data_IF_988497592585
#
_entry.id   IF_988497592585
#
_cell.length_a   1.000
_cell.length_b   1.000
_cell.length_c   1.000
_cell.angle_alpha   90.00
_cell.angle_beta   90.00
_cell.angle_gamma   90.00
#
_symmetry.space_group_name_H-M   'P 1'
#
loop_
_entity.id
_entity.type
_entity.pdbx_description
1 polymer ?
#
# COMPACT_ATOMS: atom_id res chain seq x y z
N UNK A 1 -4.35 -3.08 1.07
CA UNK A 1 -5.57 -3.61 1.00
C UNK A 1 -6.39 -3.21 2.34
N UNK A 2 -6.36 -3.44 3.57
CA UNK A 2 -6.70 -3.21 5.18
C UNK A 2 -7.80 -1.78 5.04
N UNK A 3 -7.40 -0.94 5.06
CA UNK A 3 -7.85 0.50 5.03
C UNK A 3 -8.61 0.89 4.07
N UNK A 4 -8.76 -0.06 2.60
CA UNK A 4 -10.05 0.17 1.84
C UNK A 4 -10.48 -0.71 1.96
N UNK A 5 -10.23 -2.18 2.49
CA UNK A 5 -11.51 -2.89 3.37
C UNK A 5 -12.83 -2.46 4.41
N UNK A 6 -11.35 -1.51 4.94
CA UNK A 6 -12.25 -1.11 6.46
C UNK A 6 -13.62 0.53 5.67
N UNK A 7 -13.20 1.02 4.33
CA UNK A 7 -14.26 1.05 3.56
C UNK A 7 -15.28 0.43 2.82
N UNK A 8 -15.18 -0.36 2.11
CA UNK A 8 -16.08 -1.31 1.98
C UNK A 8 -16.46 -2.22 3.21
N UNK A 9 -16.53 -2.24 4.18
CA UNK A 9 -17.09 -2.45 5.45
C UNK A 9 -18.43 -1.11 5.89
N UNK A 10 -18.13 -0.22 5.65
CA UNK A 10 -18.89 0.76 5.45
C UNK A 10 -19.44 1.34 4.42
N UNK A 11 -19.91 0.15 3.71
CA UNK A 11 -20.77 0.17 2.67
C UNK A 11 -20.25 1.16 1.23
N UNK A 12 -18.90 1.51 1.37
CA UNK A 12 -18.83 2.88 0.29
C UNK A 12 -17.47 2.20 -0.75
N UNK A 13 -18.10 0.98 -1.09
CA UNK A 13 -17.46 0.47 -2.44
C UNK A 13 -17.44 1.17 -3.61
N UNK A 14 -18.05 2.11 -3.63
CA UNK A 14 -18.50 2.86 -5.07
C UNK A 14 -18.35 4.46 -4.70
N UNK A 15 -17.47 4.86 -3.15
CA UNK A 15 -17.66 6.13 -2.95
C UNK A 15 -16.38 6.75 -3.37
N UNK A 16 -16.19 7.42 -3.45
CA UNK A 16 -14.89 8.58 -3.49
C UNK A 16 -14.05 8.45 -2.28
N UNK A 17 -12.87 7.67 -2.83
CA UNK A 17 -11.73 7.28 -1.57
C UNK A 17 -11.06 8.44 -1.36
N UNK A 18 -10.22 9.06 -2.68
CA UNK A 18 -9.61 10.28 -2.67
C UNK A 18 -9.48 10.63 -4.11
N UNK A 19 -9.23 12.45 -4.51
CA UNK A 19 -9.20 12.60 -5.39
C UNK A 19 -7.94 12.42 -5.69
N UNK A 20 -7.34 11.79 -7.32
CA UNK A 20 -6.32 11.91 -7.99
C UNK A 20 -6.07 12.93 -9.11
N UNK A 21 -4.97 12.65 -10.33
CA UNK A 21 -4.83 13.80 -11.10
C UNK A 21 -5.41 12.99 -12.33
N UNK A 22 -5.64 11.49 -12.19
CA UNK A 22 -6.58 10.47 -12.81
C UNK A 22 -7.90 11.15 -12.99
N UNK A 23 -8.29 11.74 -11.73
CA UNK A 23 -9.44 11.50 -11.35
C UNK A 23 -10.04 11.37 -10.13
N UNK A 24 -11.45 10.60 -9.63
CA UNK A 24 -12.13 10.68 -8.16
C UNK A 24 -11.25 9.10 -8.37
N UNK A 25 -11.05 8.13 -7.63
CA UNK A 25 -10.34 7.16 -7.03
C UNK A 25 -11.48 6.45 -6.20
N UNK A 26 -12.25 5.28 -5.96
CA UNK A 26 -12.62 4.46 -5.27
C UNK A 26 -12.40 2.81 -5.00
N UNK A 27 -12.92 2.65 -3.40
CA UNK A 27 -12.44 1.56 -3.12
C UNK A 27 -12.31 0.19 -4.27
N UNK A 28 -13.37 0.47 -4.98
CA UNK A 28 -13.35 -0.66 -6.25
C UNK A 28 -12.56 -0.57 -7.07
N UNK A 29 -12.22 0.96 -7.43
CA UNK A 29 -10.29 0.97 -8.59
C UNK A 29 -9.10 0.59 -7.81
N UNK A 30 -9.23 0.29 -6.16
CA UNK A 30 -7.83 0.37 -5.42
C UNK A 30 -7.82 -1.65 -5.79
N UNK A 31 -9.04 -2.19 -5.59
CA UNK A 31 -9.29 -3.74 -5.78
C UNK A 31 -8.73 -4.15 -6.29
N UNK A 32 -9.28 -4.06 -7.86
CA UNK A 32 -9.96 -4.47 -9.19
C UNK A 32 -8.53 -4.15 -10.13
N UNK A 33 -8.30 -2.63 -9.63
CA UNK A 33 -7.86 -1.74 -10.60
C UNK A 33 -8.35 -0.83 -11.57
N UNK A 34 -7.73 0.30 -11.75
CA UNK A 34 -8.67 1.72 -12.14
C UNK A 34 -9.71 1.21 -13.66
N UNK A 35 -10.99 1.60 -12.96
CA UNK A 35 -12.32 0.85 -14.02
C UNK A 35 -11.78 1.58 -15.27
N UNK A 36 -11.60 2.92 -15.37
CA UNK A 36 -11.71 3.75 -16.50
C UNK A 36 -10.64 3.37 -17.52
N UNK A 37 -9.45 2.90 -17.02
CA UNK A 37 -8.51 2.41 -17.89
C UNK A 37 -8.24 0.90 -18.08
N UNK A 38 -9.07 -0.04 -17.34
CA UNK A 38 -9.60 -1.23 -17.49
C UNK A 38 -11.02 -1.16 -18.89
N UNK A 39 -11.73 -0.24 -18.94
CA UNK A 39 -12.54 -0.21 -19.79
C UNK A 39 -12.24 0.60 -21.44
N UNK A 40 -10.74 0.63 -21.15
CA UNK A 40 -10.57 1.22 -22.19
C UNK A 40 -9.06 0.01 -22.62
N UNK A 41 -9.44 -1.13 -22.13
CA UNK A 41 -8.75 -2.20 -22.24
C UNK A 41 -6.85 -2.25 -21.55
N UNK A 42 -6.57 -1.31 -20.55
CA UNK A 42 -5.80 -1.70 -20.19
C UNK A 42 -5.34 -2.47 -19.17
N UNK A 43 -5.99 -3.76 -19.57
CA UNK A 43 -5.94 -5.14 -18.60
C UNK A 43 -4.78 -4.86 -17.87
N UNK A 44 -3.36 -4.92 -17.72
CA UNK A 44 -1.79 -4.93 -17.15
C UNK A 44 -2.50 -4.14 -16.10
N UNK A 45 -3.28 -3.18 -15.72
CA UNK A 45 -3.22 -2.38 -14.54
C UNK A 45 -4.56 -3.54 -13.44
N UNK A 46 -5.13 -4.04 -14.50
CA UNK A 46 -6.06 -5.02 -13.48
C UNK A 46 -5.15 -5.63 -11.74
N UNK A 47 -5.43 -5.22 -10.58
CA UNK A 47 -4.98 -5.67 -9.67
C UNK A 47 -5.46 -6.97 -8.98
N UNK A 48 -4.37 -8.14 -8.82
CA UNK A 48 -4.59 -9.76 -8.88
C UNK A 48 -4.32 -10.05 -7.32
N UNK A 49 -3.03 -9.27 -6.39
CA UNK A 49 -2.89 -9.17 -5.48
C UNK A 49 -3.16 -7.93 -4.73
N UNK A 50 -3.38 -8.43 -3.46
CA UNK A 50 -3.27 -7.16 -2.56
C UNK A 50 -2.65 -7.61 -0.82
N UNK A 51 -1.46 -6.89 -0.24
CA UNK A 51 -1.29 -7.17 0.76
C UNK A 51 -1.63 -6.65 1.94
N UNK A 52 -2.32 -7.66 3.01
CA UNK A 52 -2.05 -6.65 4.53
C UNK A 52 -0.85 -6.20 5.23
N UNK A 53 -0.62 -5.47 5.79
CA UNK A 53 0.62 -5.14 6.47
C UNK A 53 1.53 -6.52 6.83
N UNK A 54 0.87 -7.22 7.41
CA UNK A 54 1.23 -8.79 7.74
C UNK A 54 1.61 -9.57 6.69
N UNK A 55 0.71 -9.81 5.67
CA UNK A 55 1.29 -10.65 4.71
C UNK A 55 2.45 -10.14 3.65
N UNK A 56 2.73 -8.65 3.77
CA UNK A 56 3.85 -8.37 2.97
C UNK A 56 4.98 -8.51 3.69
N UNK A 57 4.98 -8.19 4.96
CA UNK A 57 6.35 -8.54 5.90
C UNK A 57 6.84 -9.83 5.63
N UNK A 58 5.74 -11.08 6.03
CA UNK A 58 6.03 -12.36 5.99
C UNK A 58 6.20 -12.55 4.60
N UNK A 59 5.93 -12.40 3.11
CA UNK A 59 6.47 -12.18 2.14
C UNK A 59 7.79 -12.17 2.10
N UNK A 60 8.22 -10.73 1.99
CA UNK A 60 9.28 -10.21 2.62
C UNK A 60 10.33 -11.30 3.52
N UNK A 61 10.11 -11.66 4.56
CA UNK A 61 10.79 -12.84 5.55
C UNK A 61 11.19 -14.10 4.75
N UNK A 62 10.05 -14.61 4.49
CA UNK A 62 10.19 -15.73 3.40
C UNK A 62 11.05 -15.74 2.08
N UNK A 63 11.21 -14.76 1.21
CA UNK A 63 12.15 -14.27 0.30
C UNK A 63 13.55 -14.02 0.51
N UNK A 64 13.81 -14.32 1.79
CA UNK A 64 15.23 -13.80 2.19
C UNK A 64 15.59 -12.68 3.40
N UNK A 65 14.81 -11.91 3.26
CA UNK A 65 14.97 -10.75 3.29
C UNK A 65 15.30 -10.73 5.46
N UNK A 66 15.97 -10.00 6.07
CA UNK A 66 16.23 -10.23 7.33
C UNK A 66 15.90 -9.21 8.22
N UNK A 67 15.83 -7.80 7.69
CA UNK A 67 15.07 -6.76 8.87
C UNK A 67 14.43 -6.22 7.76
N UNK A 68 13.28 -5.66 8.31
CA UNK A 68 11.99 -5.42 7.75
C UNK A 68 10.97 -4.46 8.49
N UNK A 69 10.94 -3.20 8.05
CA UNK A 69 10.18 -1.81 8.76
C UNK A 69 8.81 -2.61 7.70
N UNK A 70 7.70 -1.85 8.14
CA UNK A 70 6.65 -1.50 7.57
C UNK A 70 5.83 -0.49 7.84
N UNK A 71 5.31 0.56 7.27
CA UNK A 71 4.10 1.40 7.52
C UNK A 71 2.78 1.10 6.49
N UNK A 72 1.61 1.40 7.62
CA UNK A 72 -0.01 1.42 6.48
C UNK A 72 -0.15 2.90 6.88
N UNK A 73 -0.49 3.86 5.78
CA UNK A 73 -1.17 4.69 5.71
C UNK A 73 -2.72 4.05 5.77
N UNK A 74 -3.47 5.13 6.37
CA UNK A 74 -5.15 4.98 6.47
C UNK A 74 -5.77 6.08 5.59
N UNK A 75 -6.93 6.33 5.34
CA UNK A 75 -7.26 7.72 4.35
C UNK A 75 -6.87 9.04 4.97
N UNK A 76 -6.18 10.34 4.01
CA UNK A 76 -6.61 9.98 2.56
C UNK A 76 -5.81 8.88 1.96
N UNK A 77 -4.65 8.16 2.16
CA UNK A 77 -2.97 7.77 1.24
C UNK A 77 -3.63 6.16 1.03
N UNK A 78 -4.05 5.74 1.75
CA UNK A 78 -4.43 4.31 1.43
C UNK A 78 -3.23 3.41 1.16
N UNK A 79 -1.90 3.56 1.18
CA UNK A 79 -0.90 3.11 0.82
C UNK A 79 -0.38 2.28 2.20
N UNK A 80 0.67 1.25 1.55
CA UNK A 80 1.29 0.34 2.29
C UNK A 80 3.17 0.48 1.81
N UNK A 81 4.08 0.86 2.67
CA UNK A 81 5.14 0.49 2.57
C UNK A 81 6.05 -0.42 3.81
N UNK A 82 6.85 -1.02 2.63
CA UNK A 82 7.68 -1.77 3.07
C UNK A 82 9.34 -1.52 2.99
N UNK A 83 10.20 -1.59 3.95
CA UNK A 83 11.60 -1.15 3.97
C UNK A 83 12.26 -2.97 4.66
N UNK A 84 13.36 -2.94 3.40
CA UNK A 84 13.89 -4.91 3.36
C UNK A 84 15.10 -4.71 3.39
N UNK A 85 15.54 -5.18 4.07
CA UNK A 85 17.71 -5.78 3.98
C UNK A 85 18.00 -6.68 3.99
N UNK A 86 18.73 -7.44 2.87
CA UNK A 86 18.99 -9.08 2.86
C UNK A 86 19.90 -8.97 3.76
N UNK A 87 20.88 -8.16 4.28
CA UNK A 87 22.15 -8.32 5.31
C UNK A 87 21.09 -7.44 6.38
N UNK A 88 22.08 -8.11 7.70
CA UNK A 88 21.87 -7.44 9.23
C UNK A 88 22.55 -6.18 9.03
N UNK A 89 21.98 -5.38 9.64
CA UNK A 89 22.31 -3.97 10.00
C UNK A 89 22.55 -3.47 11.42
N UNK A 90 23.15 -2.45 12.04
CA UNK A 90 23.41 -2.00 13.37
C UNK A 90 21.28 -1.21 13.24
N UNK A 91 21.02 -1.43 14.32
CA UNK A 91 19.16 -1.10 14.44
C UNK A 91 19.23 0.45 14.27
N UNK A 92 20.50 1.45 15.09
CA UNK A 92 20.41 2.98 14.46
C UNK A 92 20.43 3.15 12.92
N UNK A 93 20.77 2.53 12.09
CA UNK A 93 21.63 2.72 10.61
C UNK A 93 20.01 2.10 9.87
N UNK A 94 19.70 1.02 10.11
CA UNK A 94 17.93 0.76 9.59
C UNK A 94 17.21 1.56 10.32
N UNK A 95 17.20 2.17 11.19
CA UNK A 95 15.81 3.47 12.08
C UNK A 95 16.10 4.89 10.51
N UNK A 96 17.44 5.01 10.40
CA UNK A 96 17.77 5.89 9.62
C UNK A 96 17.37 5.76 8.54
N UNK A 97 17.21 4.73 7.98
CA UNK A 97 17.19 4.34 6.40
C UNK A 97 15.88 4.37 6.30
N UNK A 98 15.11 3.74 7.48
CA UNK A 98 13.79 4.00 7.22
C UNK A 98 13.29 5.03 7.33
N UNK A 99 13.57 6.30 8.10
CA UNK A 99 13.31 7.37 8.10
C UNK A 99 13.54 8.25 6.81
N UNK A 100 14.61 7.81 6.38
CA UNK A 100 14.90 8.80 4.63
C UNK A 100 14.15 7.92 4.23
N UNK A 101 13.53 7.01 3.77
CA UNK A 101 12.29 6.29 2.77
C UNK A 101 11.13 6.20 3.19
N UNK A 102 10.48 5.91 4.40
CA UNK A 102 9.11 6.10 4.82
C UNK A 102 8.61 7.87 4.63
N UNK A 103 7.22 7.67 3.99
CA UNK A 103 6.90 9.17 3.85
C UNK A 103 6.62 9.94 5.32
N UNK A 104 6.73 11.00 5.61
CA UNK A 104 6.64 11.46 7.51
C UNK A 104 5.18 11.26 8.01
N UNK A 105 5.32 10.92 8.91
CA UNK A 105 3.33 10.39 9.13
C UNK A 105 3.37 11.50 10.12
N UNK A 106 3.43 12.84 10.15
CA UNK A 106 3.26 13.76 10.98
C UNK A 106 2.57 14.99 9.59
N UNK A 107 3.16 14.83 8.31
CA UNK A 107 2.42 15.26 6.88
C UNK A 107 1.65 14.87 6.39
N UNK A 108 0.00 15.37 6.62
CA UNK A 108 -1.21 14.95 5.72
C UNK A 108 -1.12 15.21 4.52
#
# INVERSE_FOLDING_TARGET
MQSVCELVVDDKLTETAYQSPSGPITPIDIIYGHRVSLAQGNHYMAHRCGFTQRVLSSALKSAGFVMIASLRRKSPYFDLFALATQTPMRESDFRALVAAHFPDTDNP
#
